data_IF_547552120245
#
_entry.id   IF_547552120245
#
_cell.length_a   1.000
_cell.length_b   1.000
_cell.length_c   1.000
_cell.angle_alpha   90.00
_cell.angle_beta   90.00
_cell.angle_gamma   90.00
#
_symmetry.space_group_name_H-M   'P 1'
#
loop_
_entity.id
_entity.type
_entity.pdbx_description
1 polymer ?
2 non-polymer ?
3 non-polymer ?
4 water ?
#
# COMPACT_ATOMS: atom_id res chain seq x y z
N UNK A 6 16.14 -17.10 10.22
CA UNK A 6 15.75 -15.73 9.88
C UNK A 6 14.40 -15.39 10.49
N UNK A 7 13.32 -15.75 9.79
CA UNK A 7 11.98 -15.42 10.25
C UNK A 7 11.62 -16.12 11.56
N UNK A 8 12.34 -17.17 11.93
CA UNK A 8 12.06 -17.90 13.16
C UNK A 8 13.08 -17.64 14.26
N UNK A 9 13.91 -16.61 14.10
CA UNK A 9 14.86 -16.19 15.14
C UNK A 9 14.24 -15.03 15.92
N UNK A 10 14.02 -15.24 17.21
CA UNK A 10 13.50 -14.16 18.03
C UNK A 10 14.49 -13.00 18.01
N UNK A 11 14.01 -11.76 18.11
CA UNK A 11 12.63 -11.38 18.41
C UNK A 11 11.69 -11.25 17.21
N UNK A 12 12.06 -11.74 16.03
CA UNK A 12 11.21 -11.52 14.86
C UNK A 12 9.81 -12.11 15.03
N UNK A 13 9.65 -13.37 15.45
CA UNK A 13 8.27 -13.87 15.67
C UNK A 13 7.48 -13.02 16.64
N UNK A 14 8.05 -12.65 17.78
CA UNK A 14 7.35 -11.79 18.73
C UNK A 14 6.98 -10.46 18.09
N UNK A 15 7.93 -9.84 17.39
CA UNK A 15 7.67 -8.56 16.75
C UNK A 15 6.51 -8.67 15.76
N UNK A 16 6.50 -9.72 14.95
CA UNK A 16 5.47 -9.88 13.94
C UNK A 16 4.12 -10.15 14.58
N UNK A 17 4.11 -10.91 15.68
CA UNK A 17 2.87 -11.14 16.41
C UNK A 17 2.32 -9.83 16.96
N UNK A 18 3.19 -9.00 17.55
CA UNK A 18 2.76 -7.68 18.02
C UNK A 18 2.17 -6.88 16.87
N UNK A 19 2.83 -6.90 15.70
CA UNK A 19 2.35 -6.14 14.56
C UNK A 19 0.99 -6.64 14.08
N UNK A 20 0.79 -7.97 14.09
CA UNK A 20 -0.52 -8.52 13.74
C UNK A 20 -1.58 -8.00 14.70
N UNK A 21 -1.29 -8.01 16.00
CA UNK A 21 -2.24 -7.53 16.99
C UNK A 21 -2.50 -6.04 16.81
N UNK A 22 -1.45 -5.27 16.53
CA UNK A 22 -1.63 -3.84 16.31
C UNK A 22 -2.43 -3.59 15.04
N UNK A 23 -2.15 -4.35 13.98
CA UNK A 23 -2.94 -4.22 12.75
C UNK A 23 -4.42 -4.42 13.03
N UNK A 24 -4.76 -5.42 13.86
CA UNK A 24 -6.16 -5.71 14.13
C UNK A 24 -6.81 -4.61 14.98
N UNK A 25 -6.11 -4.15 16.01
CA UNK A 25 -6.65 -3.09 16.86
C UNK A 25 -6.86 -1.81 16.05
N UNK A 26 -5.85 -1.40 15.28
CA UNK A 26 -5.96 -0.18 14.50
C UNK A 26 -7.08 -0.27 13.48
N UNK A 27 -7.19 -1.41 12.80
CA UNK A 27 -8.21 -1.55 11.76
C UNK A 27 -9.61 -1.52 12.36
N UNK A 28 -9.79 -2.06 13.56
CA UNK A 28 -11.13 -2.18 14.12
C UNK A 28 -11.57 -0.90 14.83
N UNK A 29 -10.65 -0.19 15.49
CA UNK A 29 -11.00 0.97 16.28
C UNK A 29 -10.32 2.25 15.85
N UNK A 30 -9.38 2.20 14.92
CA UNK A 30 -8.63 3.37 14.52
C UNK A 30 -7.36 3.56 15.33
N UNK A 31 -6.43 4.32 14.75
CA UNK A 31 -5.14 4.57 15.39
C UNK A 31 -5.30 5.41 16.64
N UNK A 32 -6.07 6.50 16.56
CA UNK A 32 -6.15 7.46 17.64
C UNK A 32 -6.65 6.83 18.94
N UNK A 33 -7.72 6.03 18.85
CA UNK A 33 -8.35 5.49 20.05
C UNK A 33 -7.67 4.24 20.61
N UNK A 34 -6.73 3.65 19.89
CA UNK A 34 -6.01 2.48 20.37
C UNK A 34 -4.84 2.91 21.23
N UNK A 35 -4.79 2.41 22.47
CA UNK A 35 -3.70 2.70 23.38
C UNK A 35 -2.70 1.56 23.39
N UNK A 36 -1.50 1.84 23.88
CA UNK A 36 -0.46 0.82 23.96
C UNK A 36 -0.91 -0.30 24.90
N UNK A 37 -1.61 0.08 25.97
CA UNK A 37 -2.15 -0.92 26.89
C UNK A 37 -3.04 -1.91 26.15
N UNK A 38 -3.90 -1.41 25.25
CA UNK A 38 -4.74 -2.29 24.47
C UNK A 38 -3.90 -3.21 23.58
N UNK A 39 -2.81 -2.69 23.01
CA UNK A 39 -1.93 -3.52 22.20
C UNK A 39 -1.23 -4.55 23.07
N UNK A 40 -0.84 -4.17 24.28
CA UNK A 40 -0.30 -5.15 25.23
C UNK A 40 -1.31 -6.25 25.49
N UNK A 41 -2.55 -5.88 25.83
CA UNK A 41 -3.57 -6.88 26.11
C UNK A 41 -3.83 -7.75 24.90
N UNK A 42 -3.85 -7.16 23.70
CA UNK A 42 -4.19 -7.93 22.51
C UNK A 42 -3.06 -8.87 22.12
N UNK A 43 -1.81 -8.45 22.27
CA UNK A 43 -0.67 -9.27 21.90
C UNK A 43 -0.19 -10.17 23.03
N UNK A 44 -0.74 -10.02 24.23
CA UNK A 44 -0.32 -10.77 25.41
C UNK A 44 1.08 -10.40 25.87
N UNK A 45 1.64 -9.29 25.39
CA UNK A 45 2.96 -8.83 25.81
C UNK A 45 2.82 -7.75 26.87
N UNK A 46 3.64 -7.85 27.91
CA UNK A 46 3.63 -6.82 28.94
C UNK A 46 4.17 -5.51 28.38
N UNK A 47 3.84 -4.38 29.03
CA UNK A 47 4.41 -3.10 28.57
C UNK A 47 5.93 -3.14 28.43
N UNK A 48 6.63 -3.68 29.43
CA UNK A 48 8.08 -3.77 29.36
C UNK A 48 8.57 -4.41 28.09
N UNK A 49 8.09 -5.63 27.80
CA UNK A 49 8.50 -6.32 26.59
C UNK A 49 8.11 -5.53 25.35
N UNK A 50 6.85 -5.08 25.27
CA UNK A 50 6.39 -4.36 24.10
C UNK A 50 7.28 -3.16 23.81
N UNK A 51 7.56 -2.34 24.83
CA UNK A 51 8.29 -1.10 24.61
C UNK A 51 9.72 -1.35 24.18
N UNK A 52 10.29 -2.52 24.50
CA UNK A 52 11.61 -2.86 23.97
C UNK A 52 11.59 -2.96 22.45
N UNK A 53 10.47 -3.38 21.87
CA UNK A 53 10.36 -3.57 20.43
C UNK A 53 9.63 -2.46 19.71
N UNK A 54 8.75 -1.74 20.41
CA UNK A 54 8.04 -0.60 19.84
C UNK A 54 7.86 0.43 20.96
N UNK A 55 8.67 1.49 20.98
CA UNK A 55 8.58 2.46 22.07
C UNK A 55 7.34 3.34 22.03
N UNK A 56 6.61 3.38 20.91
CA UNK A 56 5.49 4.29 20.79
C UNK A 56 4.48 3.74 19.79
N UNK A 57 3.26 4.28 19.86
CA UNK A 57 2.27 4.03 18.81
C UNK A 57 2.84 4.41 17.45
N UNK A 58 3.60 5.50 17.39
CA UNK A 58 4.15 5.97 16.13
C UNK A 58 5.10 4.95 15.53
N UNK A 59 5.89 4.28 16.38
CA UNK A 59 6.80 3.25 15.88
C UNK A 59 6.01 2.10 15.26
N UNK A 60 4.86 1.76 15.84
CA UNK A 60 4.05 0.67 15.31
C UNK A 60 3.50 1.01 13.93
N UNK A 61 2.91 2.20 13.78
CA UNK A 61 2.33 2.56 12.49
C UNK A 61 3.43 2.76 11.45
N UNK A 62 4.62 3.20 11.87
CA UNK A 62 5.73 3.31 10.94
C UNK A 62 6.09 1.95 10.36
N UNK A 63 6.16 0.92 11.21
CA UNK A 63 6.49 -0.41 10.72
C UNK A 63 5.38 -0.94 9.81
N UNK A 64 4.12 -0.63 10.13
CA UNK A 64 3.01 -1.07 9.30
C UNK A 64 3.08 -0.41 7.92
N UNK A 65 3.34 0.89 7.89
CA UNK A 65 3.46 1.61 6.62
C UNK A 65 4.60 1.03 5.78
N UNK A 66 5.68 0.61 6.43
CA UNK A 66 6.79 0.01 5.69
C UNK A 66 6.41 -1.35 5.13
N UNK A 67 5.60 -2.11 5.87
CA UNK A 67 5.08 -3.37 5.33
C UNK A 67 4.20 -3.11 4.11
N UNK A 68 3.26 -2.16 4.23
CA UNK A 68 2.42 -1.80 3.09
C UNK A 68 3.26 -1.37 1.90
N UNK A 69 4.25 -0.51 2.16
CA UNK A 69 5.19 -0.10 1.11
C UNK A 69 5.83 -1.31 0.44
N UNK A 70 6.29 -2.27 1.25
CA UNK A 70 6.96 -3.43 0.70
C UNK A 70 6.03 -4.21 -0.21
N UNK A 71 4.80 -4.45 0.24
CA UNK A 71 3.83 -5.16 -0.61
C UNK A 71 3.66 -4.45 -1.95
N UNK A 72 3.63 -3.13 -1.95
CA UNK A 72 3.49 -2.39 -3.20
C UNK A 72 4.71 -2.57 -4.09
N UNK A 73 5.90 -2.57 -3.49
CA UNK A 73 7.13 -2.67 -4.28
C UNK A 73 7.29 -4.05 -4.90
N UNK A 74 6.73 -5.09 -4.30
CA UNK A 74 6.82 -6.42 -4.89
C UNK A 74 6.23 -6.44 -6.29
N UNK A 75 5.27 -5.56 -6.56
CA UNK A 75 4.63 -5.53 -7.87
C UNK A 75 5.50 -4.84 -8.93
N UNK A 76 6.32 -3.88 -8.53
CA UNK A 76 7.00 -3.00 -9.46
C UNK A 76 8.51 -2.93 -9.28
N UNK A 77 9.09 -3.68 -8.35
CA UNK A 77 10.52 -3.55 -8.08
C UNK A 77 11.35 -4.00 -9.27
N UNK A 78 10.97 -5.09 -9.92
CA UNK A 78 11.77 -5.66 -10.99
C UNK A 78 11.17 -5.35 -12.35
N UNK A 79 11.98 -5.35 -13.41
CA UNK A 79 11.42 -5.13 -14.75
C UNK A 79 10.37 -6.17 -15.08
N UNK A 80 9.33 -5.74 -15.79
CA UNK A 80 8.27 -6.65 -16.18
C UNK A 80 8.77 -7.63 -17.24
N UNK A 81 8.36 -8.89 -17.09
CA UNK A 81 8.66 -9.92 -18.07
C UNK A 81 7.42 -10.79 -18.23
N UNK A 82 6.88 -10.83 -19.44
CA UNK A 82 5.73 -11.68 -19.73
C UNK A 82 4.39 -10.99 -19.66
N UNK A 83 4.35 -9.66 -19.72
CA UNK A 83 3.09 -8.92 -19.72
C UNK A 83 3.36 -7.47 -20.07
N UNK A 84 2.46 -6.87 -20.85
CA UNK A 84 2.58 -5.45 -21.13
C UNK A 84 2.28 -4.60 -19.91
N UNK A 85 2.85 -3.40 -19.89
CA UNK A 85 2.69 -2.51 -18.74
C UNK A 85 1.22 -2.25 -18.43
N UNK A 86 0.45 -1.84 -19.44
CA UNK A 86 -0.95 -1.49 -19.22
C UNK A 86 -1.73 -2.68 -18.68
N UNK A 87 -1.58 -3.84 -19.32
CA UNK A 87 -2.27 -5.04 -18.85
C UNK A 87 -1.89 -5.37 -17.42
N UNK A 88 -0.61 -5.20 -17.08
CA UNK A 88 -0.16 -5.49 -15.72
C UNK A 88 -0.80 -4.53 -14.71
N UNK A 89 -0.91 -3.25 -15.07
CA UNK A 89 -1.51 -2.28 -14.16
C UNK A 89 -2.99 -2.54 -13.96
N UNK A 90 -3.71 -2.89 -15.02
CA UNK A 90 -5.11 -3.27 -14.88
C UNK A 90 -5.23 -4.45 -13.92
N UNK A 91 -4.42 -5.49 -14.13
CA UNK A 91 -4.49 -6.67 -13.26
C UNK A 91 -4.10 -6.33 -11.83
N UNK A 92 -3.12 -5.44 -11.65
CA UNK A 92 -2.71 -5.04 -10.30
C UNK A 92 -3.88 -4.40 -9.57
N UNK A 93 -4.60 -3.48 -10.23
CA UNK A 93 -5.72 -2.81 -9.59
C UNK A 93 -6.81 -3.80 -9.22
N UNK A 94 -7.11 -4.75 -10.11
CA UNK A 94 -8.07 -5.79 -9.79
C UNK A 94 -7.62 -6.57 -8.56
N UNK A 95 -6.34 -6.96 -8.53
CA UNK A 95 -5.83 -7.72 -7.39
C UNK A 95 -5.97 -6.95 -6.10
N UNK A 96 -5.75 -5.63 -6.14
CA UNK A 96 -5.93 -4.78 -4.96
C UNK A 96 -7.29 -5.02 -4.33
N UNK A 97 -8.32 -5.21 -5.16
CA UNK A 97 -9.67 -5.38 -4.64
C UNK A 97 -9.88 -6.73 -3.98
N UNK A 98 -9.04 -7.72 -4.26
CA UNK A 98 -9.21 -9.06 -3.71
C UNK A 98 -8.37 -9.30 -2.47
N UNK A 99 -7.63 -8.29 -2.00
CA UNK A 99 -6.75 -8.47 -0.86
C UNK A 99 -7.51 -8.47 0.46
N UNK A 100 -6.85 -8.97 1.49
CA UNK A 100 -7.36 -8.97 2.85
C UNK A 100 -8.11 -7.69 3.17
N UNK A 101 -9.39 -7.83 3.56
CA UNK A 101 -10.23 -6.65 3.74
C UNK A 101 -9.76 -5.80 4.91
N UNK A 102 -9.42 -6.43 6.04
CA UNK A 102 -8.93 -5.68 7.19
C UNK A 102 -7.64 -4.93 6.86
N UNK A 103 -6.81 -5.52 6.00
CA UNK A 103 -5.62 -4.83 5.53
C UNK A 103 -5.98 -3.57 4.75
N UNK A 104 -6.99 -3.68 3.86
CA UNK A 104 -7.44 -2.51 3.11
C UNK A 104 -8.04 -1.46 4.05
N UNK A 105 -8.87 -1.88 5.00
CA UNK A 105 -9.42 -0.95 5.97
C UNK A 105 -8.31 -0.17 6.68
N UNK A 106 -7.20 -0.84 7.00
CA UNK A 106 -6.13 -0.16 7.73
C UNK A 106 -5.38 0.82 6.85
N UNK A 107 -5.24 0.52 5.56
CA UNK A 107 -4.61 1.48 4.64
C UNK A 107 -5.38 2.80 4.65
N UNK A 108 -6.71 2.71 4.60
CA UNK A 108 -7.53 3.92 4.57
C UNK A 108 -7.44 4.64 5.91
N UNK A 109 -7.45 3.89 7.02
CA UNK A 109 -7.30 4.51 8.33
C UNK A 109 -6.01 5.31 8.42
N UNK A 110 -4.93 4.79 7.84
CA UNK A 110 -3.64 5.48 7.89
C UNK A 110 -3.67 6.71 6.99
N UNK A 111 -4.32 6.61 5.84
CA UNK A 111 -4.54 7.78 4.99
C UNK A 111 -5.27 8.87 5.77
N UNK A 112 -6.29 8.47 6.52
CA UNK A 112 -7.08 9.43 7.30
C UNK A 112 -6.23 10.05 8.41
N UNK A 113 -5.54 9.22 9.18
CA UNK A 113 -4.63 9.75 10.22
C UNK A 113 -3.61 10.69 9.61
N UNK A 114 -3.11 10.37 8.41
CA UNK A 114 -2.11 11.21 7.77
C UNK A 114 -2.61 12.62 7.53
N UNK A 115 -3.88 12.76 7.15
CA UNK A 115 -4.45 14.09 6.88
C UNK A 115 -4.40 14.98 8.11
N UNK A 116 -4.51 14.38 9.30
CA UNK A 116 -4.55 15.14 10.53
C UNK A 116 -3.34 14.94 11.43
N UNK A 117 -2.34 14.18 10.98
CA UNK A 117 -1.15 13.89 11.79
C UNK A 117 0.07 14.09 10.92
N UNK A 118 0.67 15.28 10.93
CA UNK A 118 1.82 15.54 10.06
C UNK A 118 2.93 14.50 10.16
N UNK A 119 3.13 13.92 11.35
CA UNK A 119 4.16 12.89 11.49
C UNK A 119 3.82 11.66 10.65
N UNK A 120 2.55 11.26 10.63
CA UNK A 120 2.15 10.11 9.82
C UNK A 120 2.14 10.49 8.34
N UNK A 121 1.77 11.72 8.02
CA UNK A 121 1.77 12.16 6.63
C UNK A 121 3.17 12.03 6.02
N UNK A 122 4.20 12.38 6.78
CA UNK A 122 5.56 12.29 6.27
C UNK A 122 5.96 10.84 6.01
N UNK A 123 5.50 9.91 6.85
CA UNK A 123 5.75 8.49 6.61
C UNK A 123 5.16 8.09 5.27
N UNK A 124 3.93 8.56 5.00
CA UNK A 124 3.26 8.22 3.75
C UNK A 124 3.96 8.88 2.56
N UNK A 125 4.52 10.08 2.75
CA UNK A 125 5.29 10.72 1.68
C UNK A 125 6.48 9.86 1.29
N UNK A 126 7.21 9.35 2.29
CA UNK A 126 8.31 8.43 2.00
C UNK A 126 7.80 7.18 1.28
N UNK A 127 6.65 6.66 1.70
CA UNK A 127 6.08 5.47 1.06
C UNK A 127 5.76 5.74 -0.40
N UNK A 128 5.02 6.82 -0.67
CA UNK A 128 4.62 7.11 -2.05
C UNK A 128 5.85 7.42 -2.91
N UNK A 129 6.85 8.09 -2.34
CA UNK A 129 8.09 8.34 -3.08
C UNK A 129 8.73 7.04 -3.54
N UNK A 130 8.80 6.06 -2.65
CA UNK A 130 9.44 4.79 -3.00
C UNK A 130 8.63 4.04 -4.05
N UNK A 131 7.30 4.12 -3.97
CA UNK A 131 6.47 3.45 -4.97
C UNK A 131 6.53 4.19 -6.30
N UNK A 132 6.47 5.53 -6.25
CA UNK A 132 6.56 6.32 -7.47
C UNK A 132 7.86 6.04 -8.21
N UNK A 133 8.97 5.93 -7.47
CA UNK A 133 10.25 5.65 -8.09
C UNK A 133 10.21 4.37 -8.90
N UNK A 134 9.64 3.31 -8.33
CA UNK A 134 9.54 2.04 -9.05
C UNK A 134 8.62 2.15 -10.25
N UNK A 135 7.48 2.84 -10.10
CA UNK A 135 6.58 3.03 -11.23
C UNK A 135 7.27 3.77 -12.36
N UNK A 136 7.99 4.84 -12.03
CA UNK A 136 8.72 5.59 -13.07
C UNK A 136 9.75 4.68 -13.73
N UNK A 137 10.42 3.83 -12.94
CA UNK A 137 11.37 2.90 -13.52
C UNK A 137 10.71 1.98 -14.54
N UNK A 138 9.50 1.51 -14.23
CA UNK A 138 8.78 0.65 -15.16
C UNK A 138 8.22 1.45 -16.33
N UNK A 139 7.82 2.70 -16.11
CA UNK A 139 7.44 3.57 -17.22
C UNK A 139 8.63 3.78 -18.16
N UNK A 140 9.83 3.93 -17.60
CA UNK A 140 11.03 4.09 -18.43
C UNK A 140 11.26 2.86 -19.31
N UNK A 141 11.18 1.66 -18.73
CA UNK A 141 11.34 0.45 -19.51
C UNK A 141 10.35 0.39 -20.66
N UNK A 142 9.06 0.55 -20.36
CA UNK A 142 8.05 0.54 -21.41
C UNK A 142 8.32 1.59 -22.48
N UNK A 143 8.87 2.74 -22.08
CA UNK A 143 9.18 3.78 -23.06
C UNK A 143 10.36 3.40 -23.93
N UNK A 144 11.43 2.86 -23.31
CA UNK A 144 12.59 2.43 -24.08
C UNK A 144 12.24 1.26 -25.02
N UNK A 145 11.20 0.51 -24.71
CA UNK A 145 10.74 -0.58 -25.56
C UNK A 145 9.61 -0.17 -26.49
N UNK A 146 9.37 1.13 -26.64
CA UNK A 146 8.31 1.60 -27.53
C UNK A 146 6.92 1.17 -27.12
N UNK A 147 6.67 1.02 -25.82
CA UNK A 147 5.36 0.57 -25.35
C UNK A 147 4.42 1.74 -25.03
N UNK A 148 4.94 2.81 -24.43
CA UNK A 148 4.13 3.95 -24.04
C UNK A 148 4.64 5.20 -24.76
N UNK A 149 3.80 6.23 -24.78
CA UNK A 149 4.15 7.46 -25.46
C UNK A 149 5.41 8.09 -24.91
N UNK A 150 5.97 9.01 -25.69
CA UNK A 150 7.24 9.63 -25.35
C UNK A 150 7.07 10.93 -24.56
N UNK A 151 5.99 11.66 -24.77
CA UNK A 151 5.77 12.95 -24.10
C UNK A 151 4.88 12.79 -22.88
N UNK A 152 5.24 11.87 -21.98
CA UNK A 152 4.47 11.59 -20.78
C UNK A 152 5.25 12.09 -19.58
N UNK A 153 4.61 12.92 -18.75
CA UNK A 153 5.14 13.25 -17.45
C UNK A 153 5.04 12.03 -16.55
N UNK A 154 6.08 11.19 -16.56
CA UNK A 154 6.00 9.91 -15.86
C UNK A 154 5.77 10.10 -14.37
N UNK A 155 6.40 11.12 -13.77
CA UNK A 155 6.23 11.36 -12.34
C UNK A 155 4.78 11.67 -12.02
N UNK A 156 4.17 12.56 -12.79
CA UNK A 156 2.79 12.96 -12.54
C UNK A 156 1.83 11.83 -12.84
N UNK A 157 2.13 11.07 -13.91
CA UNK A 157 1.31 9.92 -14.25
C UNK A 157 1.30 8.89 -13.12
N UNK A 158 2.46 8.64 -12.52
CA UNK A 158 2.53 7.70 -11.40
C UNK A 158 1.76 8.21 -10.19
N UNK A 159 1.83 9.52 -9.92
CA UNK A 159 1.07 10.08 -8.82
C UNK A 159 -0.42 9.90 -9.04
N UNK A 160 -0.89 10.11 -10.27
CA UNK A 160 -2.31 9.99 -10.56
C UNK A 160 -2.76 8.54 -10.62
N UNK A 161 -1.89 7.64 -11.06
CA UNK A 161 -2.20 6.22 -10.95
C UNK A 161 -2.34 5.80 -9.50
N UNK A 162 -1.44 6.29 -8.65
CA UNK A 162 -1.50 5.96 -7.23
C UNK A 162 -2.80 6.48 -6.60
N UNK A 163 -3.22 7.68 -7.00
CA UNK A 163 -4.48 8.24 -6.49
C UNK A 163 -5.66 7.36 -6.86
N UNK A 164 -5.76 6.98 -8.13
CA UNK A 164 -6.82 6.07 -8.55
C UNK A 164 -6.76 4.76 -7.77
N UNK A 165 -5.56 4.23 -7.57
CA UNK A 165 -5.42 2.96 -6.87
C UNK A 165 -5.96 3.04 -5.45
N UNK A 166 -5.59 4.10 -4.72
CA UNK A 166 -6.06 4.22 -3.35
C UNK A 166 -7.55 4.56 -3.31
N UNK A 167 -8.04 5.32 -4.29
CA UNK A 167 -9.47 5.56 -4.37
C UNK A 167 -10.27 4.28 -4.54
N UNK A 168 -9.75 3.35 -5.35
CA UNK A 168 -10.38 2.05 -5.50
C UNK A 168 -10.21 1.23 -4.22
N UNK A 169 -9.02 1.23 -3.65
CA UNK A 169 -8.78 0.50 -2.41
C UNK A 169 -9.71 0.98 -1.30
N UNK A 170 -10.09 2.25 -1.32
CA UNK A 170 -10.88 2.87 -0.26
C UNK A 170 -12.38 2.73 -0.47
N UNK A 171 -12.82 2.13 -1.57
CA UNK A 171 -14.24 2.01 -1.90
C UNK A 171 -14.69 0.59 -1.58
N UNK A 172 -15.62 0.46 -0.62
CA UNK A 172 -16.08 -0.84 -0.17
C UNK A 172 -16.71 -1.67 -1.29
N UNK A 173 -17.19 -1.02 -2.34
CA UNK A 173 -17.82 -1.73 -3.45
C UNK A 173 -16.83 -2.07 -4.57
N UNK A 174 -15.53 -1.90 -4.33
CA UNK A 174 -14.54 -2.11 -5.39
C UNK A 174 -14.42 -3.58 -5.77
N UNK A 175 -14.52 -4.48 -4.79
CA UNK A 175 -14.43 -5.90 -5.10
C UNK A 175 -15.57 -6.32 -6.02
N UNK A 176 -16.77 -5.76 -5.82
CA UNK A 176 -17.90 -6.05 -6.70
C UNK A 176 -17.69 -5.44 -8.08
N UNK A 177 -17.26 -4.17 -8.13
CA UNK A 177 -16.99 -3.52 -9.41
C UNK A 177 -16.00 -4.33 -10.23
N UNK A 178 -14.92 -4.79 -9.60
CA UNK A 178 -13.86 -5.51 -10.31
C UNK A 178 -14.29 -6.89 -10.76
N UNK A 179 -15.44 -7.40 -10.29
CA UNK A 179 -15.99 -8.63 -10.83
C UNK A 179 -16.56 -8.42 -12.23
N UNK A 180 -16.79 -7.18 -12.64
CA UNK A 180 -17.32 -6.89 -13.96
C UNK A 180 -16.18 -6.69 -14.95
N UNK A 181 -16.36 -7.27 -16.14
CA UNK A 181 -15.32 -7.17 -17.16
C UNK A 181 -15.11 -5.73 -17.60
N UNK A 182 -16.15 -4.90 -17.52
CA UNK A 182 -16.04 -3.51 -17.93
C UNK A 182 -15.14 -2.71 -16.99
N UNK A 183 -14.98 -3.16 -15.74
CA UNK A 183 -13.99 -2.53 -14.86
C UNK A 183 -12.61 -2.58 -15.49
N UNK A 184 -12.20 -3.77 -15.93
CA UNK A 184 -10.91 -3.90 -16.61
C UNK A 184 -10.90 -3.11 -17.91
N UNK A 185 -11.94 -3.25 -18.72
CA UNK A 185 -12.01 -2.54 -20.00
C UNK A 185 -11.94 -1.04 -19.79
N UNK A 186 -12.78 -0.51 -18.91
CA UNK A 186 -12.80 0.93 -18.70
C UNK A 186 -11.49 1.42 -18.07
N UNK A 187 -10.96 0.67 -17.11
CA UNK A 187 -9.68 1.05 -16.53
C UNK A 187 -8.58 1.06 -17.58
N UNK A 188 -8.68 0.19 -18.59
CA UNK A 188 -7.63 0.12 -19.60
C UNK A 188 -7.62 1.36 -20.48
N UNK A 189 -8.79 1.84 -20.89
CA UNK A 189 -8.83 3.08 -21.66
C UNK A 189 -8.27 4.24 -20.86
N UNK A 190 -8.65 4.31 -19.58
CA UNK A 190 -8.14 5.37 -18.70
C UNK A 190 -6.61 5.37 -18.67
N UNK A 191 -6.01 4.18 -18.56
CA UNK A 191 -4.57 4.09 -18.41
C UNK A 191 -3.82 4.23 -19.73
N UNK A 192 -4.41 3.79 -20.84
CA UNK A 192 -3.76 4.02 -22.13
C UNK A 192 -3.76 5.50 -22.49
N UNK A 193 -4.80 6.23 -22.08
CA UNK A 193 -4.77 7.67 -22.23
C UNK A 193 -3.73 8.31 -21.35
N UNK A 194 -3.61 7.85 -20.10
CA UNK A 194 -2.61 8.39 -19.19
C UNK A 194 -1.21 8.26 -19.76
N UNK A 195 -0.86 7.05 -20.22
CA UNK A 195 0.47 6.78 -20.75
C UNK A 195 0.56 7.00 -22.25
N UNK A 196 -0.45 7.65 -22.84
CA UNK A 196 -0.44 8.03 -24.26
C UNK A 196 0.02 6.87 -25.14
N UNK A 197 -0.84 5.86 -25.23
CA UNK A 197 -0.57 4.69 -26.05
C UNK A 197 -1.31 4.77 -27.39
X LIG B 1 11.26 -13.34 22.95
X LIG B 1 10.92 -13.73 24.23
X LIG B 1 12.01 -11.99 23.07
X LIG B 1 12.68 -11.67 21.90
X LIG B 1 10.90 -10.96 23.39
X LIG B 1 11.57 -9.75 23.62
X LIG B 1 11.83 -13.99 22.49
X LIG B 1 10.47 -13.25 22.39
X LIG B 1 11.39 -14.43 24.41
X LIG B 1 12.67 -12.03 23.77
X LIG B 1 13.42 -12.08 21.90
X LIG B 1 10.27 -10.93 22.66
X LIG B 1 10.41 -11.26 24.16
X LIG B 1 11.07 -9.31 24.15
X LIG C 1 -0.38 0.22 -0.49
X LIG C 1 0.24 -0.18 -5.45
X LIG C 1 -0.51 0.33 -7.69
X LIG C 1 -1.35 -3.62 -1.14
X LIG C 1 -0.63 -3.75 -2.53
X LIG C 1 -0.70 -2.40 -3.34
X LIG C 1 -0.97 -1.09 -1.31
X LIG C 1 -0.87 -2.33 -0.36
X LIG C 1 -0.11 -1.55 -5.59
X LIG C 1 0.05 0.75 -6.47
X LIG C 1 -0.89 -1.01 -7.88
X LIG C 1 -0.69 -1.93 -6.85
X LIG C 1 -0.73 1.30 -8.82
X LIG C 1 -1.08 -4.77 -0.37
X LIG C 1 -1.31 -4.67 -3.35
X LIG C 1 -0.26 -1.34 -2.54
X LIG C 1 -1.71 -2.16 0.75
X LIG C 1 0.38 0.93 -1.18
X LIG C 1 -0.72 0.36 0.67
X LIG C 1 0.07 -2.47 -4.58
X LIG C 1 -1.25 0.98 -9.86
X LIG C 1 -0.35 2.44 -8.63
#
# INVERSE_FOLDING_TARGET
SNAXENKLTEPLPTRMRILRAARQCFAENGFHSTSMKTICKASDMSPGTLYHHFPSKEALIEAIILEDQERALTHFREPLEGVGLVDYLVESTIAVTREDYAQRALVVEIMAEGMRNPQVAEMLTNKYHTIIASLVARFNDAQAKGEIGADVDKEMAARLLLATTYGVLSDSSSAENARHVSFATTLRTMLTGLLKCNSAS
GOL C1 O1 C2 O2 C3 O3 H11 H12 HO1 H2 HO2 H31 H32 HO3
C3G C6 C15 C17 C3 C2 C1 C5 C4 C14 C16 C18 C19 N20 O3 O2 O5 O4 O6A O6B O1 O21 O22
#
